data_IF_768178268534
#
_entry.id   IF_768178268534
#
_cell.length_a   1.000
_cell.length_b   1.000
_cell.length_c   1.000
_cell.angle_alpha   90.00
_cell.angle_beta   90.00
_cell.angle_gamma   90.00
#
_symmetry.space_group_name_H-M   'P 1'
#
loop_
_entity.id
_entity.type
_entity.pdbx_description
1 polymer ?
#
# COMPACT_ATOMS: atom_id res chain seq x y z
N UNK A 1 11.10 1.68 -1.95
CA UNK A 1 10.57 0.77 -0.87
C UNK A 1 9.84 1.45 0.09
N UNK A 2 8.93 1.36 0.08
CA UNK A 2 7.95 1.97 1.31
C UNK A 2 8.61 1.79 2.84
N UNK A 3 9.60 2.49 3.18
CA UNK A 3 11.09 2.23 4.34
C UNK A 3 11.25 3.42 4.52
N UNK A 4 10.58 5.13 4.72
CA UNK A 4 11.19 6.17 4.93
C UNK A 4 11.50 6.36 6.94
N UNK A 5 10.70 5.41 7.69
CA UNK A 5 11.05 5.15 8.83
C UNK A 5 12.22 4.56 9.05
N UNK A 6 13.27 3.60 8.27
CA UNK A 6 14.32 3.18 8.58
C UNK A 6 15.33 3.97 8.63
N UNK A 7 15.54 5.74 7.84
CA UNK A 7 15.89 6.59 8.21
C UNK A 7 16.37 6.93 9.46
N UNK A 8 17.69 6.84 9.35
CA UNK A 8 17.84 7.46 10.63
C UNK A 8 17.49 9.06 11.49
N UNK A 9 16.71 9.07 12.82
CA UNK A 9 16.31 9.68 13.40
C UNK A 9 14.53 10.34 12.66
N UNK A 10 14.52 9.25 11.63
CA UNK A 10 12.70 9.41 11.41
C UNK A 10 11.95 8.62 12.41
N UNK A 11 12.22 7.58 13.31
CA UNK A 11 11.25 7.30 14.46
C UNK A 11 11.26 8.69 15.48
N UNK A 12 12.29 8.79 15.67
CA UNK A 12 12.77 10.10 16.90
C UNK A 12 11.94 11.79 16.05
N UNK A 13 12.18 11.68 14.93
CA UNK A 13 11.09 12.96 14.34
C UNK A 13 9.41 12.66 14.34
N UNK A 14 9.50 11.66 14.95
CA UNK A 14 7.27 10.78 15.28
C UNK A 14 7.37 10.99 16.65
N UNK A 15 6.25 11.81 17.65
CA UNK A 15 6.51 12.05 18.69
C UNK A 15 6.01 11.11 19.30
N UNK A 16 5.21 10.09 18.95
CA UNK A 16 4.63 8.57 19.21
C UNK A 16 5.77 7.13 19.45
N UNK A 17 6.12 7.67 18.67
CA UNK A 17 7.43 6.61 18.27
C UNK A 17 8.95 7.61 19.19
N UNK A 18 8.87 8.46 19.30
CA UNK A 18 9.95 9.02 20.20
C UNK A 18 9.43 8.45 21.89
N UNK A 19 8.56 8.78 22.25
CA UNK A 19 8.06 8.18 23.34
C UNK A 19 7.97 6.41 23.59
N UNK A 20 7.84 5.90 22.16
CA UNK A 20 7.82 4.31 22.65
C UNK A 20 9.28 3.64 22.78
N UNK A 21 10.83 4.60 21.97
CA UNK A 21 12.00 4.36 22.04
C UNK A 21 12.39 4.65 23.05
N UNK A 22 11.73 5.60 24.37
CA UNK A 22 11.96 6.26 25.68
C UNK A 22 11.72 5.12 26.38
N UNK A 23 10.61 4.75 26.38
CA UNK A 23 10.29 3.63 27.23
C UNK A 23 10.97 2.18 27.18
N UNK A 24 11.49 1.84 25.87
CA UNK A 24 12.32 0.69 25.86
C UNK A 24 12.25 -0.25 24.75
N UNK A 25 10.95 0.64 24.05
CA UNK A 25 11.15 -0.58 22.68
C UNK A 25 11.63 -0.60 21.73
N UNK A 26 11.90 -1.54 21.09
CA UNK A 26 13.05 -1.99 20.46
C UNK A 26 12.76 -0.66 19.15
N UNK A 27 13.68 -1.04 18.41
CA UNK A 27 13.54 -0.15 17.31
C UNK A 27 13.01 -0.92 15.98
N UNK A 28 13.63 -2.26 15.83
CA UNK A 28 13.67 -2.86 14.63
C UNK A 28 12.47 -3.25 14.71
N UNK A 29 11.19 -3.64 15.85
CA UNK A 29 9.91 -3.71 15.77
C UNK A 29 9.32 -2.69 15.63
N UNK A 30 9.66 -1.29 15.61
CA UNK A 30 8.93 -0.96 15.34
C UNK A 30 9.34 0.03 14.16
N UNK A 31 9.68 -0.33 13.07
CA UNK A 31 10.21 0.05 11.95
C UNK A 31 9.21 -1.17 11.55
N UNK A 32 9.44 -2.50 11.89
CA UNK A 32 8.81 -3.58 11.41
C UNK A 32 6.89 -3.07 11.45
N UNK A 33 6.61 -2.52 12.37
CA UNK A 33 5.59 -2.29 12.77
C UNK A 33 4.53 -0.90 11.60
N UNK A 34 5.61 -0.55 11.24
CA UNK A 34 5.15 1.23 10.24
C UNK A 34 5.81 0.35 8.96
N UNK A 35 6.16 -0.49 8.86
CA UNK A 35 5.94 -1.19 7.77
C UNK A 35 5.22 -2.03 7.02
N UNK A 36 4.62 -2.88 8.18
CA UNK A 36 3.42 -3.30 8.12
C UNK A 36 1.84 -2.49 8.22
N UNK A 37 1.86 -1.54 8.66
CA UNK A 37 0.95 -0.80 8.76
C UNK A 37 0.95 -0.03 7.67
N UNK A 38 1.79 0.61 6.40
CA UNK A 38 2.23 1.22 5.52
C UNK A 38 1.35 0.35 4.47
N UNK A 39 2.23 -0.97 4.57
CA UNK A 39 1.97 -2.25 3.41
C UNK A 39 0.50 -2.55 3.31
N UNK A 40 -0.39 -2.64 4.69
CA UNK A 40 -1.78 -3.22 4.73
C UNK A 40 -2.18 -1.67 4.13
N UNK A 41 -1.95 -0.30 4.45
CA UNK A 41 -2.73 0.73 3.85
C UNK A 41 -2.72 1.70 2.56
N UNK A 42 -1.42 0.22 1.61
CA UNK A 42 -0.92 0.61 0.39
C UNK A 42 -2.18 -0.45 -0.17
N UNK A 43 -1.84 -1.75 -0.34
CA UNK A 43 -2.51 -3.34 -0.33
C UNK A 43 -4.27 -2.55 -0.15
N UNK A 44 -4.60 -1.75 0.62
CA UNK A 44 -6.40 -1.83 1.01
C UNK A 44 -6.89 -0.59 0.04
N UNK A 45 -5.82 0.44 -0.23
CA UNK A 45 -5.92 1.34 -1.17
C UNK A 45 -5.91 1.20 -2.71
N UNK A 46 -4.96 0.09 -3.01
CA UNK A 46 -4.67 -0.47 -4.22
C UNK A 46 -6.40 -1.21 -4.56
N UNK A 47 -6.80 -1.94 -3.36
CA UNK A 47 -7.49 -3.41 -4.05
C UNK A 47 -9.23 -2.39 -3.87
N UNK A 48 -9.06 -1.28 -2.91
CA UNK A 48 -10.55 -0.70 -3.28
C UNK A 48 -10.35 0.30 -5.10
N UNK A 49 -9.22 0.75 -5.46
CA UNK A 49 -9.04 1.44 -6.32
C UNK A 49 -8.95 0.33 -7.68
N UNK A 50 -8.84 -1.05 -7.91
CA UNK A 50 -8.42 -1.55 -9.00
C UNK A 50 -9.68 -2.73 -8.45
N UNK A 51 -10.20 -2.84 -7.90
CA UNK A 51 -11.07 -4.38 -7.34
C UNK A 51 -12.92 -3.68 -7.66
N UNK A 52 -13.11 -2.35 -7.01
CA UNK A 52 -14.00 -1.89 -6.86
C UNK A 52 -14.29 -0.66 -7.37
N UNK A 53 -14.14 -0.65 -8.54
CA UNK A 53 -14.29 0.41 -9.85
C UNK A 53 -16.04 0.30 -10.08
N UNK A 54 -16.66 -0.59 -9.90
CA UNK A 54 -18.07 -1.45 -10.48
C UNK A 54 -18.15 -1.99 -9.29
N UNK A 55 -19.87 -1.29 -9.16
CA UNK A 55 -20.61 -2.20 -7.94
C UNK A 55 -21.22 -3.87 -9.15
N UNK A 56 -20.49 -5.19 -8.71
CA UNK A 56 -20.49 -5.93 -9.66
C UNK A 56 -22.21 -6.63 -9.31
N UNK A 57 -23.19 -6.20 -8.64
CA UNK A 57 -24.61 -6.60 -8.52
C UNK A 57 -25.37 -5.25 -8.84
N UNK A 58 -24.44 -4.44 -9.00
CA UNK A 58 -25.33 -2.77 -9.89
C UNK A 58 -26.02 -3.57 -11.29
N UNK A 59 -27.13 -2.46 -11.76
CA UNK A 59 -27.39 -2.90 -13.07
C UNK A 59 -26.54 -2.69 -14.28
N UNK A 60 -26.57 -3.16 -15.52
CA UNK A 60 -25.51 -2.85 -15.84
C UNK A 60 -25.11 -1.26 -16.92
N UNK A 61 -25.86 -0.58 -16.89
CA UNK A 61 -26.00 0.88 -17.02
C UNK A 61 -25.91 1.83 -15.81
N UNK A 62 -25.65 1.26 -14.69
CA UNK A 62 -24.78 1.84 -13.35
C UNK A 62 -23.86 2.38 -13.26
N UNK A 63 -23.52 4.04 -12.84
CA UNK A 63 -21.86 4.32 -12.98
C UNK A 63 -21.25 3.48 -12.55
N UNK A 64 -20.18 3.45 -13.09
CA UNK A 64 -19.00 2.79 -12.22
C UNK A 64 -17.43 3.93 -13.10
N UNK A 65 -16.44 3.26 -12.26
CA UNK A 65 -15.19 3.60 -12.64
C UNK A 65 -14.21 2.77 -12.96
N UNK A 66 -13.14 3.15 -13.55
CA UNK A 66 -11.71 2.41 -13.27
C UNK A 66 -10.72 2.70 -13.75
N UNK A 67 -9.51 2.25 -13.43
CA UNK A 67 -8.26 3.00 -14.25
C UNK A 67 -7.95 2.82 -15.15
N UNK A 68 -7.53 3.50 -16.23
CA UNK A 68 -7.02 3.46 -17.59
C UNK A 68 -5.25 3.82 -18.02
N UNK A 69 -4.90 3.27 -17.98
CA UNK A 69 -3.51 3.64 -18.67
C UNK A 69 -3.43 4.75 -19.80
N UNK A 70 -2.02 5.70 -19.75
CA UNK A 70 -2.27 6.64 -20.81
C UNK A 70 -1.08 7.32 -21.09
N UNK A 71 -1.00 7.63 -22.91
CA UNK A 71 0.46 7.88 -23.38
C UNK A 71 1.15 8.47 -22.97
N UNK A 72 2.64 9.01 -22.80
CA UNK A 72 2.69 10.43 -22.01
C UNK A 72 2.52 11.70 -22.35
N UNK A 73 1.26 11.85 -23.57
CA UNK A 73 0.45 13.00 -23.49
C UNK A 73 -0.72 13.01 -23.14
N UNK A 74 -1.11 12.21 -22.00
CA UNK A 74 -2.38 12.01 -21.12
C UNK A 74 -3.87 11.91 -22.00
N UNK A 75 -3.70 10.84 -23.57
CA UNK A 75 -4.30 10.42 -24.21
C UNK A 75 -4.42 8.60 -23.36
N UNK A 76 -5.86 8.56 -23.08
CA UNK A 76 -5.89 6.84 -22.74
C UNK A 76 -6.30 6.34 -23.62
N UNK A 77 -5.16 5.02 -23.19
CA UNK A 77 -5.05 3.98 -24.04
C UNK A 77 -5.95 2.35 -24.13
N UNK A 78 -7.58 2.92 -23.71
CA UNK A 78 -8.60 2.05 -23.38
C UNK A 78 -8.10 0.67 -22.06
N UNK A 79 -6.78 0.64 -22.00
CA UNK A 79 -5.83 -0.60 -21.39
C UNK A 79 -6.41 -0.44 -19.95
N UNK A 80 -7.85 -0.89 -19.32
CA UNK A 80 -7.32 -0.88 -18.22
C UNK A 80 -6.68 -1.61 -17.02
N UNK A 81 -6.47 -0.42 -15.97
CA UNK A 81 -5.54 -1.47 -15.00
C UNK A 81 -6.22 -1.85 -13.17
N UNK A 82 -6.34 -3.44 -13.64
CA UNK A 82 -6.39 -4.04 -12.64
C UNK A 82 -5.39 -4.71 -12.06
N UNK A 83 -6.25 -4.97 -10.94
CA UNK A 83 -5.17 -5.66 -9.73
C UNK A 83 -4.17 -5.44 -9.30
N UNK A 84 -4.05 -4.11 -9.13
CA UNK A 84 -2.30 -3.23 -8.45
C UNK A 84 -2.28 -3.59 -6.80
N UNK A 85 -3.44 -4.44 -6.55
CA UNK A 85 -2.97 -5.00 -5.21
C UNK A 85 -2.08 -6.53 -5.20
N UNK A 86 -2.04 -7.02 -6.09
CA UNK A 86 -1.67 -8.16 -6.01
C UNK A 86 -0.12 -7.95 -6.84
N UNK A 87 -0.48 -6.50 -7.55
CA UNK A 87 0.94 -6.44 -8.23
C UNK A 87 1.90 -5.76 -6.76
N UNK A 88 1.57 -4.87 -6.09
CA UNK A 88 1.93 -4.96 -4.52
C UNK A 88 2.73 -6.24 -4.38
N UNK A 89 1.76 -7.30 -3.95
CA UNK A 89 2.33 -8.56 -3.56
C UNK A 89 3.82 -9.17 -3.96
N UNK A 90 3.58 -8.84 -5.32
CA UNK A 90 4.78 -9.38 -6.28
C UNK A 90 6.02 -8.64 -6.08
N UNK A 91 6.09 -7.24 -5.36
CA UNK A 91 6.94 -6.83 -5.45
C UNK A 91 7.44 -6.68 -4.10
N UNK A 92 7.16 -7.97 -3.18
CA UNK A 92 7.61 -7.83 -1.90
C UNK A 92 8.93 -8.52 -2.00
N UNK A 93 10.11 -7.69 -1.94
CA UNK A 93 11.78 -8.54 -1.71
C UNK A 93 11.86 -10.00 -1.16
N UNK A 94 10.84 -10.09 0.01
CA UNK A 94 11.28 -11.38 0.76
C UNK A 94 10.35 -12.80 -0.14
N UNK A 95 9.59 -12.67 -1.31
CA UNK A 95 8.92 -13.06 -1.47
C UNK A 95 7.73 -14.06 -1.11
N UNK A 96 7.08 -13.61 0.01
CA UNK A 96 6.09 -13.95 0.86
C UNK A 96 4.78 -13.28 0.70
N UNK A 97 4.84 -12.43 -0.28
CA UNK A 97 3.58 -11.62 -0.47
C UNK A 97 3.04 -10.44 0.46
N UNK A 98 4.06 -10.26 1.59
CA UNK A 98 4.15 -9.57 3.04
C UNK A 98 3.48 -10.26 3.84
N UNK A 99 3.44 -11.58 3.92
CA UNK A 99 2.59 -12.69 4.95
C UNK A 99 3.73 -12.48 6.40
N UNK A 100 5.26 -11.91 6.12
CA UNK A 100 6.34 -12.03 7.01
C UNK A 100 6.07 -11.07 8.01
N UNK A 101 4.99 -9.94 7.64
CA UNK A 101 4.62 -8.61 8.14
C UNK A 101 3.85 -8.83 9.35
N UNK A 102 2.97 -10.00 9.56
CA UNK A 102 2.08 -10.65 10.35
C UNK A 102 2.46 -11.19 10.97
N UNK A 103 3.67 -11.91 11.10
CA UNK A 103 4.42 -13.00 12.16
C UNK A 103 5.42 -12.60 12.59
#
# INVERSE_FOLDING_TARGET
MIDGWAEPGALEATPAAARLLEAGADRDDLIRLARNAAYDTAFQLLYRLTAYGRDEDAPADSPGWCLVECTPGFELTEREIGSLHEDLLSLDPSGREGEDLFT
#
